data_IF_858772974684
#
_entry.id   IF_858772974684
#
_cell.length_a   1.000
_cell.length_b   1.000
_cell.length_c   1.000
_cell.angle_alpha   90.00
_cell.angle_beta   90.00
_cell.angle_gamma   90.00
#
_symmetry.space_group_name_H-M   'P 1'
#
loop_
_entity.id
_entity.type
_entity.pdbx_description
1 polymer ?
#
# COMPACT_ATOMS: atom_id res chain seq x y z
N UNK A 1 36.49 16.46 -15.85
CA UNK A 1 37.04 16.96 -14.48
C UNK A 1 36.68 15.30 -13.32
N UNK A 2 36.86 14.81 -12.18
CA UNK A 2 36.84 13.27 -11.52
C UNK A 2 35.57 13.31 -11.51
N UNK A 3 34.33 14.15 -11.20
CA UNK A 3 32.85 13.99 -10.99
C UNK A 3 32.59 13.94 -12.47
N UNK A 4 32.81 14.00 -13.91
CA UNK A 4 32.17 14.07 -14.94
C UNK A 4 31.66 12.95 -15.28
N UNK A 5 30.82 12.39 -15.62
CA UNK A 5 30.25 11.22 -16.40
C UNK A 5 29.79 10.05 -15.53
N UNK A 6 30.63 10.51 -13.77
CA UNK A 6 30.29 9.43 -12.70
C UNK A 6 29.55 9.61 -12.16
N UNK A 7 29.17 8.30 -11.00
CA UNK A 7 28.02 8.05 -10.31
C UNK A 7 28.46 7.73 -9.29
N UNK A 8 28.50 8.16 -7.59
CA UNK A 8 28.44 7.55 -6.67
C UNK A 8 27.50 7.25 -5.84
N UNK A 9 27.67 5.94 -5.10
CA UNK A 9 26.89 5.66 -4.35
C UNK A 9 27.07 5.45 -2.88
N UNK A 10 25.90 6.39 -2.01
CA UNK A 10 26.43 6.32 -0.52
C UNK A 10 26.96 4.32 -0.33
N UNK A 11 27.60 4.72 1.15
CA UNK A 11 28.10 3.31 1.56
C UNK A 11 27.88 3.26 3.05
N UNK A 12 28.66 4.60 4.14
CA UNK A 12 28.46 5.25 5.25
C UNK A 12 28.00 6.49 5.75
N UNK A 13 27.75 7.30 6.57
CA UNK A 13 27.92 8.57 7.38
C UNK A 13 27.99 8.45 8.64
N UNK A 14 28.83 8.75 8.94
CA UNK A 14 30.01 9.22 10.49
C UNK A 14 28.91 10.07 11.20
N UNK A 15 28.30 10.56 12.36
CA UNK A 15 27.60 11.30 12.91
C UNK A 15 26.59 11.46 12.65
N UNK A 16 26.01 11.00 12.03
CA UNK A 16 24.36 11.03 10.95
C UNK A 16 23.44 11.09 11.93
N UNK A 17 23.14 10.63 13.35
CA UNK A 17 22.35 11.17 14.07
C UNK A 17 22.34 12.45 15.22
N UNK A 18 23.47 12.52 15.31
CA UNK A 18 24.03 14.08 15.99
C UNK A 18 23.51 15.07 15.14
N UNK A 19 24.13 15.16 13.75
CA UNK A 19 24.34 16.28 13.04
C UNK A 19 22.14 16.36 12.34
N UNK A 20 21.58 14.83 12.68
CA UNK A 20 20.33 15.32 12.07
C UNK A 20 19.27 15.97 13.62
N UNK A 21 20.09 15.50 14.29
CA UNK A 21 19.18 15.65 16.06
C UNK A 21 19.91 17.32 16.25
N UNK A 22 20.90 17.77 15.75
CA UNK A 22 21.11 19.15 15.93
C UNK A 22 20.55 20.13 14.56
N UNK A 23 19.73 19.46 13.73
CA UNK A 23 18.66 20.05 13.09
C UNK A 23 17.31 19.99 13.19
N UNK A 24 17.20 19.38 14.10
CA UNK A 24 16.07 18.89 14.54
C UNK A 24 14.62 18.46 14.20
N UNK A 25 15.81 17.23 13.73
CA UNK A 25 15.00 16.11 12.99
C UNK A 25 14.36 14.62 13.69
N UNK A 26 12.96 14.64 13.81
CA UNK A 26 12.56 13.67 14.41
C UNK A 26 12.83 12.10 14.83
N UNK A 27 13.44 11.44 15.42
CA UNK A 27 13.87 9.97 15.73
C UNK A 27 13.21 9.16 14.77
N UNK A 28 12.32 9.10 14.19
CA UNK A 28 11.51 7.89 12.98
C UNK A 28 12.32 8.52 11.66
N UNK A 29 12.68 9.65 11.28
CA UNK A 29 13.15 10.17 10.38
C UNK A 29 14.50 10.07 10.10
N UNK A 30 15.12 10.07 11.10
CA UNK A 30 16.80 9.78 11.30
C UNK A 30 17.28 8.35 11.22
N UNK A 31 15.78 7.39 11.73
CA UNK A 31 16.10 6.09 11.17
C UNK A 31 16.05 5.65 10.05
N UNK A 32 15.24 6.54 9.26
CA UNK A 32 14.81 5.90 8.12
C UNK A 32 16.24 6.29 7.49
N UNK A 33 16.47 7.85 7.41
CA UNK A 33 17.65 8.31 7.03
C UNK A 33 18.77 7.62 6.84
N UNK A 34 19.47 7.03 7.92
CA UNK A 34 20.82 5.97 7.76
C UNK A 34 20.82 4.71 6.95
N UNK A 35 19.17 4.70 6.75
CA UNK A 35 19.51 3.43 6.27
C UNK A 35 18.99 3.26 4.60
N UNK A 36 19.15 4.79 3.75
CA UNK A 36 19.06 4.76 2.08
C UNK A 36 20.26 5.45 1.70
N UNK A 37 20.40 4.24 0.67
CA UNK A 37 21.32 4.28 -0.02
C UNK A 37 21.47 5.20 -1.36
N UNK A 38 21.42 6.49 -1.47
CA UNK A 38 21.49 7.13 -2.26
C UNK A 38 22.73 7.33 -3.12
N UNK A 39 22.02 7.12 -4.73
CA UNK A 39 22.90 7.52 -6.01
C UNK A 39 23.46 8.92 -5.90
N UNK A 40 24.33 9.53 -6.12
CA UNK A 40 24.53 11.12 -6.23
C UNK A 40 25.62 11.40 -7.94
N UNK A 41 25.18 12.38 -8.79
CA UNK A 41 26.28 12.38 -9.56
C UNK A 41 25.71 14.01 -10.26
N UNK A 42 26.61 14.22 -10.78
CA UNK A 42 26.60 15.74 -11.24
C UNK A 42 27.05 16.05 -12.49
N UNK A 43 25.96 16.54 -13.12
CA UNK A 43 25.46 17.32 -14.70
C UNK A 43 26.23 18.70 -15.11
N UNK A 44 26.91 18.79 -16.47
CA UNK A 44 27.09 19.80 -16.46
C UNK A 44 26.23 20.05 -17.71
N UNK A 45 25.44 21.01 -17.97
CA UNK A 45 25.07 21.27 -19.45
C UNK A 45 24.78 22.39 -20.07
N UNK A 46 25.81 23.20 -21.04
CA UNK A 46 26.67 24.36 -21.00
C UNK A 46 26.87 24.83 -19.44
N UNK A 47 26.50 26.70 -19.50
CA UNK A 47 26.29 26.85 -18.11
C UNK A 47 25.88 26.85 -16.62
N UNK A 48 24.67 25.81 -16.78
CA UNK A 48 23.81 25.36 -15.72
C UNK A 48 24.52 23.84 -15.64
N UNK A 49 24.46 23.53 -14.15
CA UNK A 49 25.28 22.17 -13.52
C UNK A 49 23.39 21.76 -12.99
N UNK A 50 23.52 20.38 -12.95
CA UNK A 50 22.30 19.76 -12.12
C UNK A 50 22.88 18.35 -11.26
N UNK A 51 22.64 18.86 -10.16
CA UNK A 51 22.87 17.49 -9.37
C UNK A 51 21.90 16.46 -9.12
N UNK A 52 21.92 15.54 -8.70
CA UNK A 52 21.29 14.53 -9.18
C UNK A 52 21.14 13.69 -7.87
N UNK A 53 20.07 13.57 -7.26
CA UNK A 53 20.37 12.57 -5.88
C UNK A 53 18.97 11.73 -6.24
N UNK A 54 19.41 10.31 -6.60
CA UNK A 54 18.39 9.05 -6.86
C UNK A 54 18.28 8.15 -5.16
N UNK A 55 17.41 8.08 -4.82
CA UNK A 55 16.96 7.06 -3.96
C UNK A 55 16.01 6.33 -3.97
N UNK A 56 15.66 5.11 -3.31
CA UNK A 56 14.37 4.74 -3.08
C UNK A 56 13.35 4.88 -2.80
N UNK A 57 13.90 6.35 -2.03
CA UNK A 57 12.54 6.95 -1.42
C UNK A 57 11.82 8.35 -2.57
N UNK A 58 13.07 8.50 -2.99
CA UNK A 58 12.60 10.18 -3.71
C UNK A 58 13.94 10.07 -4.81
N UNK A 59 13.68 11.04 -5.77
CA UNK A 59 14.76 11.14 -7.05
C UNK A 59 14.57 12.97 -7.17
N UNK A 60 15.59 13.37 -6.36
CA UNK A 60 15.56 14.63 -6.37
C UNK A 60 16.93 15.32 -7.40
N UNK A 61 16.31 16.29 -8.19
CA UNK A 61 17.46 16.94 -9.63
C UNK A 61 17.21 18.49 -9.18
N UNK A 62 18.35 19.30 -8.57
CA UNK A 62 18.11 20.59 -8.35
C UNK A 62 19.77 21.07 -9.31
N UNK A 63 18.72 22.00 -9.76
CA UNK A 63 19.34 22.64 -11.11
C UNK A 63 19.79 24.17 -10.63
N UNK A 64 21.71 24.74 -10.78
CA UNK A 64 21.95 25.87 -10.11
C UNK A 64 23.14 26.11 -10.99
N UNK A 65 23.63 27.86 -11.06
CA UNK A 65 24.73 28.48 -11.59
C UNK A 65 25.77 28.35 -10.42
N UNK A 66 26.93 28.36 -11.09
CA UNK A 66 27.99 28.41 -10.16
C UNK A 66 27.84 30.14 -9.69
N UNK A 67 28.19 30.18 -8.59
CA UNK A 67 28.41 31.80 -7.71
C UNK A 67 26.75 32.67 -7.82
N UNK A 68 25.78 32.17 -8.64
CA UNK A 68 24.60 32.69 -8.33
C UNK A 68 23.48 32.27 -7.32
N UNK A 69 23.18 33.05 -6.36
CA UNK A 69 22.64 32.57 -5.23
C UNK A 69 21.04 32.30 -5.72
N UNK A 70 20.30 31.13 -4.95
CA UNK A 70 19.05 30.84 -5.60
C UNK A 70 18.30 30.02 -4.13
N UNK A 71 17.00 30.48 -4.65
CA UNK A 71 15.95 30.29 -3.28
C UNK A 71 15.71 28.45 -3.64
N UNK A 72 15.95 27.54 -2.68
CA UNK A 72 15.82 26.26 -2.72
C UNK A 72 15.01 25.57 -1.05
N UNK A 73 14.26 24.62 -1.58
CA UNK A 73 13.71 24.05 -0.95
C UNK A 73 14.40 22.56 0.47
N UNK A 74 14.82 22.94 1.16
CA UNK A 74 15.44 21.98 1.91
C UNK A 74 14.49 20.43 1.79
N UNK A 75 15.10 19.02 1.97
CA UNK A 75 13.98 17.76 2.14
C UNK A 75 13.00 17.98 3.38
N UNK A 76 13.11 18.78 4.49
CA UNK A 76 12.32 19.32 5.60
C UNK A 76 11.60 20.41 5.32
N UNK A 77 11.67 20.93 3.89
CA UNK A 77 10.15 21.99 3.34
C UNK A 77 10.92 23.38 3.86
N UNK A 78 12.17 23.65 4.69
CA UNK A 78 12.35 25.05 4.78
C UNK A 78 13.41 25.49 3.41
N UNK A 79 12.79 26.68 3.47
CA UNK A 79 13.30 27.93 2.30
C UNK A 79 14.71 28.56 2.63
N UNK A 80 15.56 27.92 1.90
CA UNK A 80 17.30 28.67 2.11
C UNK A 80 17.49 29.01 1.25
N UNK A 81 18.87 30.49 0.88
CA UNK A 81 19.57 30.64 -0.16
C UNK A 81 20.42 30.19 0.02
N UNK A 82 20.90 29.38 -0.95
CA UNK A 82 21.90 28.51 -1.50
C UNK A 82 22.72 28.91 -2.69
N UNK A 83 23.99 29.12 -2.22
CA UNK A 83 25.06 29.14 -3.61
C UNK A 83 26.21 27.98 -3.79
N UNK A 84 26.58 27.83 -5.00
CA UNK A 84 27.22 26.60 -5.19
C UNK A 84 28.60 27.44 -6.27
N UNK A 85 29.40 26.79 -5.35
CA UNK A 85 31.15 26.65 -5.88
C UNK A 85 31.91 25.64 -6.39
N UNK A 86 32.37 25.71 -7.59
CA UNK A 86 33.31 24.65 -7.65
C UNK A 86 34.74 25.02 -8.21
N UNK A 87 35.50 24.09 -7.30
CA UNK A 87 36.86 24.73 -7.28
C UNK A 87 37.67 23.06 -8.02
N UNK A 88 38.18 22.65 -9.14
CA UNK A 88 38.50 21.57 -9.48
C UNK A 88 37.33 20.63 -9.04
N UNK A 89 37.53 19.70 -7.95
CA UNK A 89 36.85 18.89 -7.77
C UNK A 89 36.29 18.77 -6.34
N UNK A 90 36.29 19.99 -6.27
CA UNK A 90 35.29 20.33 -4.87
C UNK A 90 34.09 20.69 -4.74
N UNK A 91 33.20 20.43 -4.56
CA UNK A 91 32.11 21.43 -5.06
C UNK A 91 31.20 21.98 -3.61
N UNK A 92 31.34 23.24 -3.27
CA UNK A 92 30.77 23.54 -2.21
C UNK A 92 29.91 24.42 -1.93
N UNK A 93 28.80 23.80 -1.30
CA UNK A 93 27.00 24.45 -0.85
C UNK A 93 27.39 24.94 -0.32
N UNK A 94 26.83 26.55 0.08
CA UNK A 94 26.49 27.35 1.82
C UNK A 94 25.20 27.60 1.56
N UNK A 95 24.13 26.99 2.27
CA UNK A 95 23.22 27.53 2.55
C UNK A 95 22.98 28.42 3.36
N UNK A 96 22.21 29.43 3.36
CA UNK A 96 22.05 30.66 4.16
C UNK A 96 20.45 30.61 4.13
N UNK A 97 19.58 29.98 5.39
CA UNK A 97 18.72 30.37 5.88
C UNK A 97 18.83 30.91 7.11
N UNK A 98 18.00 30.68 7.93
CA UNK A 98 17.33 31.29 9.79
C UNK A 98 18.99 30.98 10.61
N UNK A 99 19.86 29.59 9.99
CA UNK A 99 21.07 29.04 10.32
C UNK A 99 21.83 28.57 8.99
N UNK A 100 23.43 29.08 9.13
CA UNK A 100 23.95 28.71 7.91
C UNK A 100 25.05 26.76 7.93
N UNK A 101 24.16 26.21 7.00
CA UNK A 101 25.20 24.95 6.39
C UNK A 101 25.87 25.15 5.48
N UNK A 102 26.75 24.35 5.66
CA UNK A 102 28.06 24.24 4.39
C UNK A 102 28.34 22.76 4.22
N UNK A 103 27.85 22.47 3.11
CA UNK A 103 28.10 20.94 2.36
C UNK A 103 29.20 20.85 1.60
N UNK A 104 30.20 20.36 1.73
CA UNK A 104 31.46 20.36 0.52
C UNK A 104 31.48 18.49 0.22
N UNK A 105 31.56 18.89 -0.83
CA UNK A 105 32.11 17.69 -1.82
C UNK A 105 32.89 17.25 -2.14
N UNK A 106 33.91 16.39 -2.21
CA UNK A 106 35.20 16.20 -3.02
C UNK A 106 35.15 14.81 -3.65
N UNK A 107 35.26 15.35 -4.94
CA UNK A 107 35.31 14.02 -6.04
C UNK A 107 36.60 13.37 -6.44
N UNK A 108 36.44 12.31 -6.14
CA UNK A 108 37.89 11.64 -6.76
C UNK A 108 37.30 10.16 -7.57
N UNK A 109 38.18 9.17 -8.50
CA UNK A 109 37.86 8.39 -8.98
C UNK A 109 37.39 7.19 -8.34
N UNK A 110 37.65 7.26 -7.39
CA UNK A 110 37.15 5.82 -6.59
C UNK A 110 35.87 6.12 -5.53
N UNK A 111 35.74 7.38 -5.39
CA UNK A 111 34.90 8.02 -4.08
C UNK A 111 34.52 9.37 -4.33
N UNK A 112 33.42 9.96 -3.91
CA UNK A 112 32.69 10.86 -3.21
C UNK A 112 33.13 11.03 -1.80
N UNK A 113 33.69 12.24 -1.02
CA UNK A 113 33.65 12.11 0.37
C UNK A 113 32.34 13.85 0.68
N UNK A 114 31.35 13.45 1.49
CA UNK A 114 30.74 14.72 1.46
C UNK A 114 30.57 15.12 3.12
N UNK A 115 31.28 16.57 3.45
CA UNK A 115 31.24 17.06 4.63
C UNK A 115 30.27 17.56 5.00
N UNK A 116 29.54 17.62 5.97
CA UNK A 116 28.15 18.73 6.13
C UNK A 116 28.56 19.31 7.70
N UNK A 117 28.99 20.89 7.49
CA UNK A 117 29.27 21.16 8.81
C UNK A 117 27.77 22.21 9.05
N UNK A 118 27.27 22.39 10.28
CA UNK A 118 26.19 23.33 10.59
C UNK A 118 27.05 24.33 11.57
N UNK A 119 26.37 25.23 11.76
CA UNK A 119 27.31 26.39 12.80
C UNK A 119 28.31 26.64 13.48
N UNK A 120 29.58 26.78 12.31
CA UNK A 120 30.55 27.03 12.66
C UNK A 120 31.34 25.49 13.53
N UNK A 121 31.51 24.67 12.76
CA UNK A 121 31.32 23.18 13.42
C UNK A 121 30.98 22.72 15.32
N UNK A 122 29.25 22.87 15.23
CA UNK A 122 28.85 22.33 16.48
C UNK A 122 28.19 21.15 15.94
N UNK A 123 27.56 20.57 14.74
CA UNK A 123 27.83 19.29 14.14
C UNK A 123 28.17 19.33 12.90
N UNK A 124 28.72 18.05 12.89
CA UNK A 124 29.73 17.21 11.71
C UNK A 124 29.24 16.53 11.32
N UNK A 125 29.03 16.40 10.17
CA UNK A 125 28.41 14.85 9.33
C UNK A 125 29.62 14.34 8.00
N UNK A 126 30.20 13.10 8.16
CA UNK A 126 30.77 12.79 7.12
C UNK A 126 30.36 11.92 6.36
N UNK A 127 29.91 11.86 4.87
CA UNK A 127 29.22 11.00 3.87
C UNK A 127 30.24 10.23 3.09
N UNK A 128 30.62 8.62 2.91
CA UNK A 128 31.35 8.17 1.92
C UNK A 128 30.65 7.47 0.81
N UNK A 129 30.79 7.80 -0.27
CA UNK A 129 30.48 7.62 -1.36
C UNK A 129 31.39 6.68 -2.13
N UNK A 130 30.92 5.40 -3.02
CA UNK A 130 31.88 4.70 -3.69
C UNK A 130 31.14 4.35 -5.08
N UNK A 131 31.89 5.34 -6.45
CA UNK A 131 31.83 4.80 -7.65
C UNK A 131 31.23 3.51 -8.37
N UNK A 132 30.46 3.87 -9.04
CA UNK A 132 29.06 2.45 -9.07
C UNK A 132 30.07 1.83 -10.36
N UNK A 133 31.36 1.96 -11.41
CA UNK A 133 32.07 1.70 -12.55
C UNK A 133 32.96 0.99 -12.07
N UNK A 134 33.62 0.80 -10.63
CA UNK A 134 34.84 0.38 -10.35
C UNK A 134 35.16 -1.16 -10.26
N UNK A 135 35.99 -1.47 -11.47
CA UNK A 135 35.81 -3.52 -10.91
C UNK A 135 36.48 -3.93 -9.92
N UNK A 136 35.37 -4.09 -8.59
CA UNK A 136 35.57 -4.75 -7.76
C UNK A 136 34.41 -5.44 -7.05
N UNK A 137 33.60 -5.27 -7.08
CA UNK A 137 32.12 -5.85 -6.36
C UNK A 137 31.80 -7.48 -7.27
N UNK A 138 32.49 -8.30 -6.86
CA UNK A 138 31.51 -9.86 -6.74
C UNK A 138 30.22 -9.83 -6.14
N UNK A 139 29.41 -9.55 -7.06
CA UNK A 139 28.03 -9.39 -6.14
C UNK A 139 27.84 -11.12 -5.85
N UNK A 140 27.63 -11.15 -3.98
CA UNK A 140 27.52 -12.43 -3.56
C UNK A 140 26.25 -12.91 -3.83
N UNK A 141 25.67 -13.05 -5.35
CA UNK A 141 23.97 -13.40 -5.84
C UNK A 141 23.98 -14.35 -4.70
N UNK A 142 23.46 -14.66 -3.40
CA UNK A 142 23.11 -16.26 -2.58
C UNK A 142 21.95 -16.78 -3.41
N UNK A 143 22.36 -17.61 -4.16
CA UNK A 143 21.44 -18.79 -5.28
C UNK A 143 20.37 -19.44 -4.80
N UNK A 144 19.50 -18.79 -4.77
CA UNK A 144 17.75 -19.27 -3.36
C UNK A 144 18.09 -20.71 -4.56
N UNK A 145 18.57 -21.46 -4.21
CA UNK A 145 18.03 -23.10 -4.39
C UNK A 145 16.73 -23.71 -4.15
N UNK A 146 16.25 -23.72 -5.30
CA UNK A 146 14.41 -24.82 -5.28
C UNK A 146 14.48 -25.71 -4.24
N UNK A 147 13.43 -26.02 -3.16
CA UNK A 147 13.77 -26.26 -2.40
C UNK A 147 12.52 -27.91 -3.09
N UNK A 148 12.03 -27.55 -3.77
CA UNK A 148 10.88 -28.42 -4.46
C UNK A 148 10.86 -28.83 -5.56
N UNK A 149 12.29 -30.05 -5.09
CA UNK A 149 12.48 -30.95 -6.35
C UNK A 149 11.48 -32.38 -5.87
N UNK A 150 10.97 -32.76 -6.51
CA UNK A 150 10.28 -34.15 -6.19
C UNK A 150 9.37 -34.74 -5.29
N UNK A 151 8.00 -34.75 -5.73
CA UNK A 151 7.56 -35.38 -4.39
C UNK A 151 6.27 -35.75 -5.04
N UNK A 152 6.18 -37.40 -5.02
CA UNK A 152 5.29 -37.85 -6.76
C UNK A 152 3.81 -38.33 -6.02
N UNK A 153 3.50 -38.03 -5.04
CA UNK A 153 2.06 -38.43 -4.49
C UNK A 153 1.00 -37.36 -4.84
N UNK A 154 0.89 -36.41 -5.80
CA UNK A 154 0.25 -35.78 -6.43
C UNK A 154 -0.06 -36.00 -7.54
N UNK A 155 -0.81 -37.34 -7.87
CA UNK A 155 -1.08 -38.23 -8.98
C UNK A 155 -2.54 -38.84 -8.99
N UNK A 156 -3.15 -38.69 -7.39
CA UNK A 156 -4.67 -39.32 -7.68
C UNK A 156 -5.27 -38.63 -6.02
N UNK A 157 -6.03 -38.13 -6.03
CA UNK A 157 -7.32 -37.98 -5.63
C UNK A 157 -8.33 -37.12 -5.64
N UNK A 158 -9.25 -37.06 -6.80
CA UNK A 158 -10.60 -35.90 -6.97
C UNK A 158 -11.73 -36.96 -5.55
N UNK A 159 -12.32 -36.63 -4.96
CA UNK A 159 -13.56 -36.39 -4.64
C UNK A 159 -13.91 -35.77 -3.12
N UNK A 160 -15.44 -35.42 -3.38
CA UNK A 160 -16.04 -34.88 -2.21
C UNK A 160 -16.51 -36.17 -1.54
N UNK A 161 -16.72 -35.57 -0.31
CA UNK A 161 -17.76 -36.46 0.02
C UNK A 161 -18.57 -36.52 1.83
N UNK A 162 -19.71 -36.01 2.12
CA UNK A 162 -20.17 -35.55 3.16
C UNK A 162 -20.59 -36.17 4.50
N UNK A 163 -20.83 -36.14 5.67
CA UNK A 163 -21.19 -36.51 6.90
C UNK A 163 -22.78 -36.01 7.07
N UNK A 164 -23.59 -37.11 6.76
CA UNK A 164 -24.97 -37.31 6.78
C UNK A 164 -25.27 -37.49 8.62
N UNK A 165 -26.76 -36.98 8.42
CA UNK A 165 -27.49 -37.34 9.60
C UNK A 165 -29.17 -36.41 8.99
N UNK A 166 -30.00 -37.49 8.50
CA UNK A 166 -31.50 -37.68 7.85
C UNK A 166 -32.53 -37.80 9.04
N UNK A 167 -33.19 -36.67 9.12
CA UNK A 167 -35.16 -37.26 9.21
C UNK A 167 -35.79 -35.95 9.07
N UNK A 168 -36.73 -35.69 8.31
CA UNK A 168 -38.00 -34.75 7.96
C UNK A 168 -38.08 -34.58 6.78
N UNK A 169 -38.71 -35.12 5.90
CA UNK A 169 -39.14 -34.92 4.80
C UNK A 169 -40.82 -34.63 4.98
N UNK A 170 -40.95 -33.53 5.34
CA UNK A 170 -42.50 -32.01 4.79
C UNK A 170 -41.99 -30.63 5.16
N UNK A 171 -41.42 -30.37 5.05
CA UNK A 171 -40.78 -28.86 4.93
C UNK A 171 -40.24 -28.06 3.79
N UNK A 172 -40.25 -28.62 2.71
CA UNK A 172 -39.26 -28.42 1.70
C UNK A 172 -40.49 -27.55 0.53
N UNK A 173 -40.87 -26.39 0.97
CA UNK A 173 -41.59 -25.81 0.47
C UNK A 173 -42.19 -24.56 1.03
N UNK A 174 -41.42 -23.29 1.13
CA UNK A 174 -41.28 -21.95 1.52
C UNK A 174 -41.21 -21.85 3.27
N UNK A 175 -40.45 -20.70 3.22
CA UNK A 175 -40.05 -20.60 4.54
C UNK A 175 -38.69 -21.32 5.21
N UNK A 176 -37.62 -20.63 4.96
CA UNK A 176 -36.52 -20.30 5.43
C UNK A 176 -37.11 -18.85 6.87
N UNK A 177 -36.95 -19.35 7.61
CA UNK A 177 -37.23 -17.73 8.78
C UNK A 177 -36.47 -16.67 8.35
N UNK A 178 -37.33 -15.85 8.12
CA UNK A 178 -36.73 -14.34 8.09
C UNK A 178 -36.02 -13.62 9.09
N UNK A 179 -34.60 -14.34 9.74
CA UNK A 179 -34.05 -14.15 10.54
C UNK A 179 -33.55 -12.53 11.21
N UNK A 180 -33.73 -11.56 10.36
CA UNK A 180 -33.56 -10.36 10.36
C UNK A 180 -34.58 -9.51 9.06
N UNK A 181 -35.29 -9.19 9.25
CA UNK A 181 -36.68 -8.13 8.52
C UNK A 181 -35.78 -6.57 8.01
N UNK A 182 -34.95 -6.12 8.21
CA UNK A 182 -34.21 -5.08 8.35
C UNK A 182 -32.74 -4.57 8.62
N UNK A 183 -32.17 -3.65 8.17
CA UNK A 183 -30.63 -3.88 8.96
C UNK A 183 -30.87 -3.06 10.27
N UNK A 184 -31.95 -2.04 10.88
CA UNK A 184 -32.33 -1.79 12.02
C UNK A 184 -32.42 -3.14 13.16
N UNK A 185 -33.28 -4.09 12.50
CA UNK A 185 -33.94 -5.13 13.36
C UNK A 185 -32.43 -5.68 12.86
N UNK A 186 -31.42 -5.97 12.62
CA UNK A 186 -30.17 -6.94 12.22
C UNK A 186 -29.39 -5.99 13.95
N UNK A 187 -29.26 -5.03 14.15
CA UNK A 187 -28.64 -4.36 14.56
C UNK A 187 -29.16 -4.66 16.00
N UNK A 188 -30.63 -4.36 16.16
CA UNK A 188 -31.67 -4.15 17.62
C UNK A 188 -31.06 -5.90 18.28
N UNK A 189 -31.62 -7.50 17.61
CA UNK A 189 -31.62 -8.14 17.56
C UNK A 189 -29.87 -8.55 18.19
N UNK A 190 -28.90 -8.10 17.23
CA UNK A 190 -27.51 -8.27 17.67
C UNK A 190 -27.21 -7.90 19.51
N UNK A 191 -27.90 -6.65 19.04
CA UNK A 191 -27.07 -5.97 20.58
C UNK A 191 -28.01 -6.66 21.61
N UNK A 192 -29.52 -6.83 21.09
CA UNK A 192 -29.71 -8.09 22.38
C UNK A 192 -29.39 -9.48 22.26
N UNK A 193 -29.20 -9.89 21.66
CA UNK A 193 -28.30 -11.37 22.08
C UNK A 193 -27.01 -11.64 22.25
N UNK A 194 -26.02 -10.00 22.34
CA UNK A 194 -24.85 -10.44 22.59
C UNK A 194 -24.11 -9.05 23.11
N UNK A 195 -24.98 -8.34 23.35
CA UNK A 195 -24.40 -7.03 23.58
C UNK A 195 -23.52 -5.71 23.10
N UNK A 196 -23.70 -4.92 23.62
CA UNK A 196 -23.42 -3.67 22.47
C UNK A 196 -22.38 -4.03 22.41
N UNK A 197 -20.79 -4.68 22.79
CA UNK A 197 -19.79 -5.59 22.50
C UNK A 197 -19.49 -6.46 20.92
N UNK A 198 -20.89 -6.68 20.81
CA UNK A 198 -21.01 -7.96 20.22
C UNK A 198 -21.13 -6.95 18.71
N UNK A 199 -21.44 -5.93 18.02
CA UNK A 199 -20.90 -5.34 17.27
C UNK A 199 -19.37 -5.35 16.33
N UNK A 200 -18.51 -5.40 17.47
CA UNK A 200 -17.04 -4.67 17.37
C UNK A 200 -16.13 -6.16 16.97
N UNK A 201 -17.31 -7.05 16.75
CA UNK A 201 -16.90 -8.35 16.78
C UNK A 201 -15.63 -9.01 15.58
N UNK A 202 -14.77 -9.00 15.51
CA UNK A 202 -13.90 -9.09 14.43
C UNK A 202 -12.78 -7.65 14.44
N UNK A 203 -13.17 -7.17 14.77
CA UNK A 203 -12.54 -5.67 14.57
C UNK A 203 -10.88 -6.03 14.70
N UNK A 204 -10.83 -6.51 15.87
CA UNK A 204 -9.26 -7.04 15.82
C UNK A 204 -8.32 -7.43 15.12
N UNK A 205 -9.06 -8.20 14.06
CA UNK A 205 -8.41 -8.84 12.93
C UNK A 205 -8.18 -7.86 12.02
N UNK A 206 -9.26 -6.46 11.65
CA UNK A 206 -9.20 -5.65 11.22
C UNK A 206 -7.89 -4.52 11.63
N UNK A 207 -8.53 -4.52 12.32
CA UNK A 207 -6.81 -3.62 13.09
C UNK A 207 -5.79 -4.49 12.62
N UNK A 208 -5.60 -5.20 12.91
CA UNK A 208 -3.98 -6.15 13.20
C UNK A 208 -3.73 -6.18 11.46
N UNK A 209 -5.04 -6.39 10.80
CA UNK A 209 -4.87 -6.62 9.29
C UNK A 209 -4.06 -5.46 8.26
N UNK A 210 -4.85 -4.47 9.05
CA UNK A 210 -4.77 -3.00 7.79
C UNK A 210 -3.45 -2.42 8.18
N UNK A 211 -2.39 -2.89 9.09
CA UNK A 211 -1.12 -2.19 8.53
C UNK A 211 -0.23 -3.16 8.10
N UNK A 212 -0.25 -4.18 8.08
CA UNK A 212 0.43 -5.44 6.81
C UNK A 212 -0.32 -4.88 5.19
N UNK A 213 -1.82 -4.73 5.75
CA UNK A 213 -2.33 -4.58 4.40
C UNK A 213 -2.09 -3.36 3.43
N UNK A 214 -1.36 -1.98 4.35
CA UNK A 214 -0.80 -0.83 3.46
C UNK A 214 0.86 -1.04 3.53
N UNK A 215 1.26 -2.07 4.10
CA UNK A 215 2.20 -2.34 3.94
C UNK A 215 2.93 -2.48 2.39
N UNK A 216 1.95 -3.95 2.85
CA UNK A 216 2.22 -4.54 1.02
C UNK A 216 1.88 -3.63 0.05
N UNK A 217 0.82 -3.05 0.14
CA UNK A 217 0.37 -2.36 -1.02
C UNK A 217 0.89 -1.03 -1.34
N UNK A 218 1.61 -0.34 -0.45
CA UNK A 218 2.48 0.59 -0.76
C UNK A 218 4.04 0.09 -1.13
N UNK A 219 4.35 -0.96 -0.07
CA UNK A 219 5.74 -1.52 -0.92
C UNK A 219 5.74 -2.36 -2.36
N UNK A 220 4.99 -2.64 -2.47
CA UNK A 220 4.66 -3.79 -3.49
C UNK A 220 4.14 -2.12 -4.64
N UNK A 221 3.74 -1.67 -4.61
CA UNK A 221 3.48 -0.42 -5.38
C UNK A 221 5.12 0.29 -6.03
N UNK A 222 5.40 0.55 -4.84
CA UNK A 222 7.20 1.28 -4.90
C UNK A 222 7.98 0.35 -5.72
N UNK A 223 8.03 -0.93 -5.28
CA UNK A 223 8.94 -2.09 -5.96
C UNK A 223 8.60 -2.75 -7.41
N UNK A 224 7.25 -2.12 -8.07
CA UNK A 224 6.93 -2.78 -9.39
C UNK A 224 7.13 -1.39 -9.88
N UNK A 225 6.95 0.05 -9.50
CA UNK A 225 7.29 1.32 -9.94
C UNK A 225 8.58 1.32 -10.44
N UNK A 226 9.54 0.94 -9.52
CA UNK A 226 11.48 1.26 -10.14
C UNK A 226 11.50 -0.03 -11.10
N UNK A 227 10.38 -0.52 -11.50
CA UNK A 227 10.94 -1.79 -12.89
C UNK A 227 10.31 -1.02 -14.33
N UNK A 228 9.15 -0.17 -13.89
CA UNK A 228 8.24 0.14 -14.94
C UNK A 228 8.75 1.98 -15.35
N UNK A 229 9.35 2.71 -14.48
CA UNK A 229 9.83 3.49 -14.62
C UNK A 229 11.15 3.97 -15.61
N UNK A 230 10.65 5.26 -16.51
CA UNK A 230 11.75 4.91 -17.93
C UNK A 230 12.97 5.80 -17.06
N UNK A 231 13.83 5.75 -18.32
CA UNK A 231 15.72 6.44 -18.10
C UNK A 231 15.22 8.24 -17.33
N UNK A 232 13.81 9.25 -17.58
CA UNK A 232 13.97 10.24 -17.22
C UNK A 232 13.20 10.10 -15.53
N UNK A 233 12.85 9.27 -15.42
CA UNK A 233 12.17 8.96 -14.35
C UNK A 233 10.93 9.20 -14.12
N UNK A 234 10.21 9.15 -15.26
CA UNK A 234 8.75 9.22 -15.41
C UNK A 234 8.31 7.60 -15.94
N UNK A 235 6.46 7.80 -15.34
CA UNK A 235 6.05 6.65 -15.11
C UNK A 235 4.50 6.86 -16.18
N UNK A 236 4.64 6.30 -17.21
CA UNK A 236 3.41 5.89 -18.06
C UNK A 236 1.99 5.65 -17.52
N UNK A 237 1.11 6.75 -17.91
CA UNK A 237 -0.08 6.02 -17.37
C UNK A 237 -0.20 4.46 -17.55
N UNK A 238 -0.26 3.69 -18.62
CA UNK A 238 -0.35 2.27 -18.20
C UNK A 238 0.22 1.62 -17.37
N UNK A 239 2.52 2.54 -17.23
CA UNK A 239 2.85 2.28 -16.16
C UNK A 239 1.95 1.88 -14.97
N UNK A 240 1.18 3.08 -14.50
CA UNK A 240 0.49 3.66 -12.90
C UNK A 240 -0.63 2.60 -13.11
N UNK A 241 -1.37 2.15 -13.75
CA UNK A 241 -2.46 1.02 -14.11
C UNK A 241 -1.31 -0.36 -13.68
N UNK A 242 -0.54 -0.84 -13.80
CA UNK A 242 0.57 -1.76 -13.96
C UNK A 242 0.65 -2.23 -12.34
N UNK A 243 1.78 -1.01 -12.35
CA UNK A 243 1.83 -0.63 -10.98
C UNK A 243 0.78 -0.93 -10.13
N UNK A 244 -0.18 -0.11 -10.45
CA UNK A 244 -1.59 -0.49 -9.11
C UNK A 244 -2.52 -1.96 -9.14
N UNK A 245 -2.14 -2.35 -10.35
CA UNK A 245 -2.86 -3.50 -10.34
C UNK A 245 -1.85 -4.61 -9.58
N UNK A 246 -0.49 -4.34 -9.87
CA UNK A 246 0.54 -5.73 -9.59
C UNK A 246 0.17 -5.75 -7.65
N UNK A 247 0.35 -4.24 -7.50
CA UNK A 247 0.18 -3.70 -6.29
C UNK A 247 -0.79 -4.51 -4.87
N UNK A 248 -1.95 -4.59 -6.17
CA UNK A 248 -3.26 -5.24 -5.21
C UNK A 248 -3.07 -6.71 -5.48
N UNK A 249 -2.88 -7.09 -6.68
CA UNK A 249 -2.38 -8.48 -6.66
C UNK A 249 -1.15 -9.09 -5.37
N UNK A 250 -0.24 -8.32 -5.41
CA UNK A 250 0.47 -8.97 -3.86
C UNK A 250 -0.19 -8.00 -2.65
N UNK A 251 -0.92 -7.14 -3.03
CA UNK A 251 -1.76 -6.98 -1.68
C UNK A 251 -2.55 -8.23 -0.87
N UNK A 252 -3.62 -8.85 -2.29
CA UNK A 252 -4.70 -10.01 -2.42
C UNK A 252 -3.58 -11.31 -1.61
N UNK A 253 -2.96 -11.52 -2.02
CA UNK A 253 -2.02 -12.99 -2.23
C UNK A 253 -1.54 -12.68 -0.23
N UNK A 254 -0.52 -11.97 -0.06
CA UNK A 254 0.04 -11.68 1.11
C UNK A 254 -0.67 -11.28 2.37
N UNK A 255 -1.98 -10.40 2.16
CA UNK A 255 -2.25 -9.83 3.34
C UNK A 255 -3.72 -10.43 3.33
N UNK A 256 -4.48 -9.60 2.12
CA UNK A 256 -5.88 -9.84 2.69
C UNK A 256 -6.73 -11.27 1.96
N UNK A 257 -6.00 -12.26 1.73
CA UNK A 257 -6.12 -13.58 1.58
C UNK A 257 -6.34 -14.37 3.36
N UNK A 258 -5.20 -14.21 3.73
CA UNK A 258 -5.14 -14.54 4.99
C UNK A 258 -6.15 -14.28 6.09
N UNK A 259 -6.09 -12.69 5.89
CA UNK A 259 -7.16 -11.42 7.10
C UNK A 259 -8.46 -11.83 6.65
N UNK A 260 -9.02 -12.14 5.51
CA UNK A 260 -10.25 -12.36 4.45
C UNK A 260 -10.37 -13.97 5.64
N UNK A 261 -10.10 -14.82 5.35
CA UNK A 261 -10.21 -16.29 5.39
C UNK A 261 -10.12 -16.34 7.24
N UNK A 262 -9.48 -15.76 7.72
CA UNK A 262 -9.32 -15.93 9.33
C UNK A 262 -10.42 -15.35 9.74
N UNK A 263 -10.95 -13.91 9.46
CA UNK A 263 -12.01 -13.26 9.51
C UNK A 263 -13.56 -13.67 9.25
N UNK A 264 -13.83 -14.63 8.43
CA UNK A 264 -14.71 -15.63 7.39
C UNK A 264 -14.67 -16.76 8.62
N UNK A 265 -13.84 -17.43 9.05
CA UNK A 265 -13.73 -18.61 9.78
C UNK A 265 -14.18 -18.14 11.44
N UNK A 266 -13.87 -17.03 11.74
CA UNK A 266 -13.82 -16.60 12.91
C UNK A 266 -15.48 -15.88 13.44
N UNK A 267 -15.52 -15.47 11.95
CA UNK A 267 -17.49 -15.06 12.22
C UNK A 267 -18.27 -16.02 12.33
N UNK A 268 -18.17 -17.00 11.52
CA UNK A 268 -18.47 -18.83 11.21
C UNK A 268 -18.96 -19.35 12.56
N UNK A 269 -17.47 -19.14 13.04
CA UNK A 269 -17.35 -19.76 14.73
C UNK A 269 -18.08 -19.32 15.70
N UNK A 270 -18.53 -18.45 15.35
CA UNK A 270 -19.36 -17.46 16.15
C UNK A 270 -21.17 -17.60 15.91
N UNK A 271 -20.97 -18.14 15.10
CA UNK A 271 -22.44 -18.67 14.51
C UNK A 271 -22.89 -20.15 15.17
N UNK A 272 -21.10 -20.60 15.49
CA UNK A 272 -21.81 -21.73 16.61
C UNK A 272 -22.28 -22.64 17.86
N UNK A 273 -22.95 -23.22 17.82
CA UNK A 273 -23.59 -23.45 19.69
C UNK A 273 -22.32 -23.52 20.57
N UNK A 274 -21.03 -23.87 20.42
CA UNK A 274 -19.92 -24.12 20.64
C UNK A 274 -18.94 -23.64 19.82
N UNK A 275 -18.26 -21.92 20.31
CA UNK A 275 -17.32 -21.53 19.73
C UNK A 275 -15.95 -22.02 19.93
N UNK A 276 -14.83 -22.31 19.45
CA UNK A 276 -13.93 -22.70 19.68
C UNK A 276 -12.48 -21.59 20.16
N UNK A 277 -12.65 -20.39 18.97
CA UNK A 277 -12.19 -19.15 18.86
C UNK A 277 -12.04 -17.94 20.29
N UNK A 278 -10.82 -18.55 21.09
CA UNK A 278 -11.04 -17.77 22.28
C UNK A 278 -10.53 -16.37 21.91
N UNK A 279 -9.12 -15.84 21.20
CA UNK A 279 -8.67 -15.01 20.71
C UNK A 279 -8.18 -15.12 19.32
N UNK A 280 -7.28 -13.74 19.15
CA UNK A 280 -6.78 -14.08 17.32
C UNK A 280 -5.84 -14.77 17.19
N UNK A 281 -4.66 -15.06 17.83
CA UNK A 281 -3.26 -15.89 17.86
C UNK A 281 -4.00 -17.15 17.90
N UNK A 282 -4.77 -17.79 19.19
CA UNK A 282 -5.27 -18.54 19.37
C UNK A 282 -6.30 -19.38 18.47
N UNK A 283 -6.75 -18.55 17.35
CA UNK A 283 -7.66 -18.97 16.45
C UNK A 283 -7.04 -19.15 15.28
N UNK A 284 -5.65 -18.37 14.82
CA UNK A 284 -5.16 -18.36 13.72
C UNK A 284 -4.29 -20.20 14.10
N UNK A 285 -3.71 -20.29 15.01
CA UNK A 285 -2.59 -21.18 15.48
C UNK A 285 -3.84 -22.44 15.26
N UNK A 286 -4.94 -22.80 15.79
CA UNK A 286 -6.23 -23.64 15.61
C UNK A 286 -6.38 -23.75 14.12
N UNK A 287 -6.20 -22.88 12.96
CA UNK A 287 -6.58 -22.69 11.75
C UNK A 287 -5.24 -23.63 11.52
N UNK A 288 -3.96 -22.97 11.63
CA UNK A 288 -2.58 -23.48 10.85
C UNK A 288 -2.48 -25.17 11.45
N UNK A 289 -3.19 -25.71 12.65
CA UNK A 289 -2.56 -26.62 13.29
C UNK A 289 -3.81 -28.38 12.67
N UNK A 290 -4.92 -27.35 11.90
CA UNK A 290 -6.27 -28.12 11.57
C UNK A 290 -6.12 -28.41 9.97
N UNK A 291 -5.50 -26.79 9.63
CA UNK A 291 -5.92 -27.36 7.80
C UNK A 291 -4.55 -26.63 7.05
N UNK A 292 -3.10 -26.30 7.81
CA UNK A 292 -2.40 -26.38 7.62
C UNK A 292 -2.63 -24.75 6.55
N UNK A 293 -1.08 -24.34 6.12
CA UNK A 293 -1.07 -22.70 5.64
C UNK A 293 -1.76 -22.87 4.66
N UNK A 294 -2.45 -24.03 3.65
CA UNK A 294 -3.11 -23.56 2.77
C UNK A 294 -4.65 -23.50 3.41
N UNK A 295 -5.26 -23.98 4.42
CA UNK A 295 -6.04 -23.75 5.33
C UNK A 295 -6.45 -21.76 5.39
N UNK A 296 -5.31 -21.20 5.06
CA UNK A 296 -5.36 -19.93 5.22
C UNK A 296 -5.68 -18.58 3.79
N UNK A 297 -5.22 -19.95 3.00
CA UNK A 297 -5.09 -19.45 1.46
C UNK A 297 -6.32 -19.61 0.33
N UNK A 298 -7.16 -20.83 1.35
CA UNK A 298 -8.88 -20.92 0.83
C UNK A 298 -9.71 -19.65 0.24
N UNK A 299 -9.83 -19.39 -1.17
CA UNK A 299 -10.26 -18.68 -1.67
C UNK A 299 -9.33 -17.10 -2.55
N UNK A 300 -7.85 -17.19 -2.06
CA UNK A 300 -7.54 -16.43 -2.89
C UNK A 300 -7.47 -16.05 -4.26
N UNK A 301 -8.27 -17.15 -5.45
CA UNK A 301 -8.63 -16.51 -6.35
C UNK A 301 -9.82 -15.50 -6.73
N UNK A 302 -10.42 -16.16 -5.55
CA UNK A 302 -11.95 -15.09 -5.73
C UNK A 302 -11.87 -13.77 -5.18
N UNK A 303 -10.09 -13.87 -3.99
CA UNK A 303 -9.84 -12.33 -3.85
C UNK A 303 -9.29 -11.50 -4.47
N UNK A 304 -8.25 -12.34 -5.54
CA UNK A 304 -7.70 -11.54 -6.41
C UNK A 304 -8.30 -10.91 -7.51
N UNK A 305 -9.63 -11.80 -7.71
CA UNK A 305 -11.13 -11.04 -8.63
C UNK A 305 -11.31 -9.94 -8.04
N UNK A 306 -11.63 -10.54 -6.84
CA UNK A 306 -12.83 -9.23 -6.39
C UNK A 306 -11.49 -8.10 -5.80
N UNK A 307 -10.13 -7.84 -5.65
CA UNK A 307 -9.50 -6.95 -5.61
C UNK A 307 -9.21 -6.49 -6.65
N UNK A 308 -8.74 -6.83 -7.94
CA UNK A 308 -8.45 -6.75 -9.58
C UNK A 308 -10.11 -5.75 -9.79
N UNK A 309 -10.98 -6.72 -9.66
CA UNK A 309 -11.79 -5.89 -10.02
C UNK A 309 -12.19 -4.39 -9.90
N UNK A 310 -12.16 -4.88 -8.03
CA UNK A 310 -12.41 -3.31 -7.37
C UNK A 310 -11.45 -2.27 -8.11
N UNK A 311 -10.23 -2.58 -8.24
CA UNK A 311 -8.98 -1.79 -8.55
C UNK A 311 -9.24 -1.46 -10.33
N UNK A 312 -9.74 -2.47 -11.22
CA UNK A 312 -9.90 -1.50 -12.21
C UNK A 312 -11.14 -0.58 -12.33
N UNK A 313 -12.42 -0.95 -11.84
CA UNK A 313 -13.17 -0.09 -11.65
C UNK A 313 -13.16 1.41 -11.56
N UNK A 314 -12.21 1.09 -10.49
CA UNK A 314 -11.85 2.98 -9.80
C UNK A 314 -10.97 3.57 -10.54
N UNK A 315 -10.53 2.90 -11.10
CA UNK A 315 -8.99 3.23 -12.21
C UNK A 315 -10.01 3.63 -13.33
N UNK A 316 -10.96 2.61 -13.94
CA UNK A 316 -11.18 3.20 -15.52
C UNK A 316 -12.10 4.35 -14.94
N UNK A 317 -13.19 4.89 -13.99
CA UNK A 317 -13.96 5.08 -13.56
C UNK A 317 -13.16 6.85 -12.88
N UNK A 318 -12.15 7.09 -12.81
CA UNK A 318 -11.02 7.92 -12.30
C UNK A 318 -10.76 8.45 -13.44
N UNK A 319 -9.76 7.52 -14.57
CA UNK A 319 -9.40 7.97 -15.61
C UNK A 319 -10.52 8.91 -16.43
N UNK A 320 -11.39 8.05 -17.10
CA UNK A 320 -12.80 8.38 -17.50
C UNK A 320 -13.36 10.08 -17.25
N UNK A 321 -13.31 10.31 -15.67
CA UNK A 321 -13.81 11.18 -15.05
C UNK A 321 -12.33 12.89 -15.85
N UNK A 322 -11.74 12.05 -15.17
CA UNK A 322 -10.26 13.04 -15.45
C UNK A 322 -10.06 13.62 -16.93
N UNK A 323 -10.47 12.43 -17.74
CA UNK A 323 -10.59 12.57 -19.28
C UNK A 323 -11.36 13.35 -20.09
N UNK A 324 -12.83 13.20 -19.26
CA UNK A 324 -13.59 13.99 -19.41
C UNK A 324 -13.83 15.52 -18.81
N UNK A 325 -13.01 16.02 -17.47
CA UNK A 325 -12.72 17.24 -17.03
C UNK A 325 -11.63 17.96 -17.98
N UNK A 326 -10.45 16.68 -18.33
CA UNK A 326 -9.77 17.51 -19.27
C UNK A 326 -9.99 18.07 -20.63
N UNK A 327 -10.80 17.41 -21.22
CA UNK A 327 -11.22 17.48 -22.51
C UNK A 327 -10.34 17.67 -23.36
N UNK A 328 -9.30 16.97 -23.73
CA UNK A 328 -8.48 16.82 -24.30
C UNK A 328 -7.14 18.17 -23.86
N UNK A 329 -7.25 18.88 -23.36
CA UNK A 329 -6.33 19.34 -22.71
C UNK A 329 -5.13 18.63 -22.05
N UNK A 330 -4.39 18.83 -22.21
CA UNK A 330 -3.00 17.43 -21.33
C UNK A 330 -2.36 18.87 -20.39
N UNK A 331 -2.52 20.43 -20.24
CA UNK A 331 -1.95 21.06 -19.58
C UNK A 331 -2.92 21.50 -18.16
N UNK A 332 -4.25 21.15 -18.43
CA UNK A 332 -5.27 21.32 -17.58
C UNK A 332 -5.22 20.39 -15.83
N UNK A 333 -4.60 20.80 -14.82
CA UNK A 333 -4.67 19.95 -13.58
C UNK A 333 -5.63 19.81 -13.24
N UNK A 334 -5.94 18.77 -12.58
CA UNK A 334 -7.41 18.49 -11.89
C UNK A 334 -7.72 18.74 -10.09
N UNK A 335 -8.73 19.96 -10.35
CA UNK A 335 -7.83 20.99 -9.31
C UNK A 335 -8.41 19.11 -7.83
N UNK A 336 -7.61 19.61 -6.26
CA UNK A 336 -7.58 18.31 -5.52
C UNK A 336 -9.08 18.22 -4.95
N UNK A 337 -10.51 19.08 -5.55
CA UNK A 337 -11.29 19.09 -4.86
C UNK A 337 -11.89 17.89 -5.66
N UNK A 338 -11.71 18.59 -6.72
CA UNK A 338 -12.74 17.60 -8.05
C UNK A 338 -12.04 16.45 -8.19
N UNK A 339 -10.67 15.83 -7.66
CA UNK A 339 -9.66 14.70 -7.81
C UNK A 339 -10.71 14.03 -6.58
N UNK A 340 -10.94 14.42 -5.84
CA UNK A 340 -11.94 14.03 -4.13
C UNK A 340 -13.30 13.19 -4.46
N UNK A 341 -13.56 14.44 -5.39
CA UNK A 341 -15.15 13.96 -6.08
C UNK A 341 -15.36 12.79 -7.02
N UNK A 342 -14.19 12.70 -7.49
CA UNK A 342 -14.14 11.94 -8.86
C UNK A 342 -13.76 10.50 -7.82
N UNK A 343 -12.55 10.60 -6.34
CA UNK A 343 -12.42 9.43 -6.10
C UNK A 343 -13.63 8.93 -5.67
N UNK A 344 -14.81 9.47 -5.05
CA UNK A 344 -16.25 9.16 -4.59
C UNK A 344 -17.13 8.64 -5.07
N UNK A 345 -17.22 8.97 -6.68
CA UNK A 345 -17.73 8.39 -7.68
C UNK A 345 -17.11 6.70 -7.80
N UNK A 346 -15.83 6.73 -8.41
CA UNK A 346 -14.75 5.90 -8.39
C UNK A 346 -15.45 4.60 -7.64
N UNK A 347 -15.23 5.28 -6.12
CA UNK A 347 -15.70 4.82 -5.09
C UNK A 347 -17.25 3.84 -5.12
N UNK A 348 -18.15 4.65 -5.55
CA UNK A 348 -19.43 4.72 -5.37
C UNK A 348 -19.51 3.21 -6.68
N UNK A 349 -19.09 3.90 -7.86
CA UNK A 349 -19.18 2.60 -9.31
C UNK A 349 -18.74 1.44 -8.90
N UNK A 350 -17.50 1.29 -7.70
CA UNK A 350 -16.58 0.00 -7.59
C UNK A 350 -17.69 -0.58 -6.86
N UNK A 351 -18.59 0.00 -5.95
CA UNK A 351 -19.38 -0.78 -4.96
C UNK A 351 -20.46 -1.50 -5.74
N UNK A 352 -21.43 -0.64 -6.72
CA UNK A 352 -21.99 -1.17 -7.74
C UNK A 352 -21.76 -2.05 -8.31
N UNK A 353 -20.60 -2.14 -9.26
CA UNK A 353 -19.90 -3.10 -9.89
C UNK A 353 -19.59 -4.70 -9.32
N UNK A 354 -19.55 -4.26 -7.53
CA UNK A 354 -18.59 -5.56 -7.58
C UNK A 354 -19.67 -6.29 -6.11
N UNK A 355 -21.20 -5.49 -6.18
CA UNK A 355 -21.95 -6.30 -5.43
C UNK A 355 -22.83 -7.44 -5.68
N UNK A 356 -22.80 -8.01 -7.28
CA UNK A 356 -23.24 -9.04 -7.84
C UNK A 356 -22.47 -10.00 -7.29
N UNK A 357 -20.97 -9.67 -7.57
CA UNK A 357 -20.30 -10.92 -7.25
C UNK A 357 -19.91 -11.16 -5.42
N UNK A 358 -19.46 -9.94 -4.76
CA UNK A 358 -19.66 -10.37 -3.39
C UNK A 358 -21.33 -11.15 -2.46
N UNK A 359 -22.09 -10.65 -3.66
CA UNK A 359 -23.41 -11.48 -3.12
C UNK A 359 -23.32 -13.06 -3.02
N UNK A 360 -22.59 -13.64 -4.43
CA UNK A 360 -22.44 -14.65 -5.17
C UNK A 360 -21.41 -15.03 -4.22
N UNK A 361 -20.46 -14.87 -4.25
CA UNK A 361 -19.35 -15.34 -3.08
C UNK A 361 -19.60 -15.57 -1.62
N UNK A 362 -20.69 -14.42 -1.15
CA UNK A 362 -21.32 -15.01 0.47
C UNK A 362 -22.06 -16.00 0.49
N UNK A 363 -22.97 -15.86 -0.37
CA UNK A 363 -24.11 -16.91 -0.76
C UNK A 363 -23.27 -18.70 -0.95
N UNK A 364 -22.07 -18.77 -1.85
CA UNK A 364 -21.26 -19.57 -1.97
C UNK A 364 -20.25 -20.03 -0.97
N UNK A 365 -20.03 -19.01 -0.05
CA UNK A 365 -19.33 -19.09 1.54
C UNK A 365 -20.21 -19.13 2.98
N UNK A 366 -21.63 -19.20 2.40
CA UNK A 366 -22.49 -19.43 3.87
C UNK A 366 -22.84 -20.76 3.86
N UNK A 367 -23.29 -20.79 4.64
CA UNK A 367 -24.09 -22.01 5.57
C UNK A 367 -25.09 -22.78 4.84
N UNK A 368 -25.35 -21.86 3.65
CA UNK A 368 -26.13 -22.79 2.54
C UNK A 368 -25.27 -22.78 1.60
N UNK A 369 -24.34 -22.95 1.55
CA UNK A 369 -23.79 -23.08 0.42
C UNK A 369 -23.91 -24.38 -0.87
N UNK A 370 -23.97 -26.04 0.46
CA UNK A 370 -24.09 -27.23 0.03
C UNK A 370 -25.70 -26.97 -1.13
N UNK A 371 -26.32 -25.79 -1.11
CA UNK A 371 -27.12 -25.98 -2.32
C UNK A 371 -26.68 -25.29 -3.46
N UNK A 372 -25.89 -24.96 -3.57
CA UNK A 372 -25.52 -25.06 -5.18
C UNK A 372 -23.94 -25.38 -5.51
N UNK A 373 -24.20 -26.35 -6.77
CA UNK A 373 -23.22 -26.80 -7.26
C UNK A 373 -21.74 -26.49 -7.72
N UNK A 374 -22.19 -25.02 -7.93
CA UNK A 374 -20.68 -24.04 -8.44
C UNK A 374 -21.32 -22.21 -8.24
N UNK A 375 -20.37 -21.81 -8.79
CA UNK A 375 -20.62 -20.34 -8.83
C UNK A 375 -21.71 -19.89 -9.43
N UNK A 376 -21.83 -20.49 -10.65
CA UNK A 376 -22.61 -19.98 -12.10
C UNK A 376 -24.21 -20.85 -11.52
N UNK A 377 -24.41 -21.96 -11.16
CA UNK A 377 -25.36 -22.22 -10.32
C UNK A 377 -26.06 -21.26 -9.19
N UNK A 378 -25.36 -20.79 -8.08
CA UNK A 378 -25.39 -19.95 -7.17
C UNK A 378 -26.20 -18.75 -8.20
N UNK A 379 -25.47 -17.88 -9.16
CA UNK A 379 -25.74 -16.78 -9.85
C UNK A 379 -27.15 -16.79 -10.22
N UNK A 380 -27.46 -18.03 -10.96
CA UNK A 380 -28.73 -18.57 -12.08
C UNK A 380 -29.96 -18.63 -11.08
N UNK A 381 -29.26 -19.61 -9.49
CA UNK A 381 -30.71 -19.63 -8.87
C UNK A 381 -30.88 -18.17 -8.09
N UNK A 382 -30.20 -17.80 -7.98
CA UNK A 382 -30.37 -16.26 -7.18
C UNK A 382 -31.20 -15.74 -8.67
N UNK A 383 -30.98 -15.44 -9.72
CA UNK A 383 -31.67 -14.74 -10.75
C UNK A 383 -32.90 -15.40 -10.99
N UNK A 384 -33.36 -16.60 -10.68
CA UNK A 384 -34.35 -17.13 -11.12
C UNK A 384 -35.33 -17.55 -9.81
N UNK A 385 -34.98 -17.11 -8.55
CA UNK A 385 -35.69 -17.84 -7.41
C UNK A 385 -35.77 -16.30 -6.54
N UNK A 386 -34.96 -15.03 -6.84
CA UNK A 386 -35.12 -14.05 -5.75
C UNK A 386 -34.87 -12.66 -6.87
N UNK A 387 -34.63 -12.66 -8.09
CA UNK A 387 -34.92 -11.82 -9.13
C UNK A 387 -33.64 -10.93 -8.89
N UNK A 388 -33.45 -10.14 -10.17
CA UNK A 388 -32.02 -9.43 -10.60
C UNK A 388 -32.06 -8.37 -8.85
N UNK A 389 -32.89 -7.84 -8.33
CA UNK A 389 -32.51 -7.18 -7.43
C UNK A 389 -31.70 -7.65 -6.08
N UNK A 390 -31.91 -9.06 -6.20
CA UNK A 390 -31.33 -9.67 -4.80
C UNK A 390 -29.87 -9.62 -5.08
N UNK A 391 -29.15 -9.45 -6.09
CA UNK A 391 -27.92 -9.22 -6.13
C UNK A 391 -27.05 -7.78 -5.80
N UNK A 392 -28.29 -7.14 -5.42
CA UNK A 392 -27.69 -5.73 -4.71
C UNK A 392 -28.28 -5.61 -3.46
N UNK A 393 -28.70 -6.82 -2.17
CA UNK A 393 -28.91 -6.84 -1.32
C UNK A 393 -27.91 -6.22 -0.41
N UNK A 394 -28.03 -5.44 0.69
CA UNK A 394 -26.75 -5.03 1.28
C UNK A 394 -25.87 -4.15 0.69
N UNK A 395 -25.99 -3.59 -0.83
CA UNK A 395 -25.18 -2.25 -1.01
C UNK A 395 -25.55 -0.88 -0.38
N UNK A 396 -26.48 -0.46 -0.03
CA UNK A 396 -26.83 0.55 1.42
C UNK A 396 -26.17 0.42 2.55
N UNK A 397 -26.02 -0.51 3.28
CA UNK A 397 -24.83 -0.52 4.12
C UNK A 397 -23.25 -0.71 3.83
N UNK A 398 -23.45 -1.46 2.79
CA UNK A 398 -21.97 -1.02 2.30
C UNK A 398 -21.32 0.23 1.43
N UNK A 399 -22.05 1.33 0.83
CA UNK A 399 -21.91 2.17 0.31
C UNK A 399 -21.88 3.55 1.68
N UNK A 400 -22.85 2.98 2.36
CA UNK A 400 -22.59 4.16 4.10
C UNK A 400 -21.44 3.68 4.49
N UNK A 401 -21.49 2.33 5.00
CA UNK A 401 -19.72 2.10 4.90
C UNK A 401 -18.39 3.24 4.83
N UNK A 402 -18.87 2.74 3.30
CA UNK A 402 -17.81 3.02 2.21
C UNK A 402 -17.78 5.04 2.50
N UNK A 403 -18.73 5.55 2.48
CA UNK A 403 -19.08 7.14 2.77
C UNK A 403 -18.38 7.60 4.02
N UNK A 404 -19.03 7.08 5.16
CA UNK A 404 -18.47 7.31 6.44
C UNK A 404 -17.15 6.99 6.81
N UNK A 405 -16.60 5.96 6.24
CA UNK A 405 -15.04 5.53 6.41
C UNK A 405 -14.20 6.52 5.30
N UNK A 406 -14.59 7.16 4.36
CA UNK A 406 -13.63 8.58 3.79
C UNK A 406 -14.09 9.61 4.31
N UNK A 407 -15.40 10.10 4.64
CA UNK A 407 -15.37 10.91 5.63
C UNK A 407 -14.68 11.45 7.05
N UNK A 408 -14.74 10.55 7.55
CA UNK A 408 -13.99 10.15 8.88
C UNK A 408 -13.07 10.53 8.58
N UNK A 409 -11.91 9.77 7.47
CA UNK A 409 -10.67 10.00 7.32
C UNK A 409 -10.21 11.00 6.94
N UNK A 410 -11.27 11.92 6.22
CA UNK A 410 -10.99 13.15 6.00
C UNK A 410 -10.50 14.36 7.17
N UNK A 411 -11.78 14.08 7.70
CA UNK A 411 -11.87 14.81 9.45
C UNK A 411 -10.68 14.59 10.10
N UNK A 412 -10.41 13.27 10.52
CA UNK A 412 -9.51 12.82 10.97
C UNK A 412 -7.81 13.28 10.76
N UNK A 413 -7.52 13.10 9.53
CA UNK A 413 -6.15 13.77 8.87
C UNK A 413 -6.53 15.33 8.72
N UNK A 414 -7.22 16.13 8.48
CA UNK A 414 -7.09 17.66 8.66
C UNK A 414 -7.01 18.10 10.25
N UNK A 415 -8.11 17.32 11.28
CA UNK A 415 -7.47 17.47 12.79
C UNK A 415 -6.30 17.22 12.98
N UNK A 416 -5.93 15.78 12.46
CA UNK A 416 -4.08 15.27 13.51
C UNK A 416 -3.13 16.40 12.43
N UNK A 417 -3.25 16.79 11.25
CA UNK A 417 -2.53 17.53 10.44
C UNK A 417 -2.20 19.11 11.34
N UNK A 418 -3.74 19.57 11.48
CA UNK A 418 -3.61 21.08 12.19
C UNK A 418 -2.60 20.54 13.34
N UNK A 419 -3.36 19.10 14.27
CA UNK A 419 -2.81 19.18 15.50
C UNK A 419 -0.61 18.75 15.76
N UNK A 420 -0.17 18.40 14.66
CA UNK A 420 0.86 17.75 14.32
C UNK A 420 1.66 19.47 13.66
N UNK A 421 0.93 19.93 12.92
CA UNK A 421 1.46 21.16 12.73
C UNK A 421 1.48 22.27 13.83
N UNK A 422 0.77 22.28 14.92
CA UNK A 422 0.62 23.19 16.33
C UNK A 422 1.70 22.23 17.02
N UNK A 423 2.12 21.38 17.46
CA UNK A 423 3.35 20.13 18.27
C UNK A 423 4.41 20.35 17.88
N UNK A 424 4.43 20.65 16.01
CA UNK A 424 5.59 20.40 15.59
C UNK A 424 5.75 21.09 14.41
N UNK A 425 6.35 21.96 15.11
CA UNK A 425 6.58 23.61 14.22
C UNK A 425 8.04 23.34 13.67
#
# INVERSE_FOLDING_TARGET
>A
MAWEGRKYKHEKSENFDEYMKALGVGLVLRKMGNTINATCFLEKNGDEFSYHTVSTFKTTVVKFKLGVESEQETLDGRKVMTTYTLDGNTLTQVEKGEKKSVITRVFSETEMVATCIYEMDEAKKISFYRHLDYPGLSSNQSKILNPFLRRPWMTNTSAAAPSGGSKGLKGIVAGGNKRYDGIVDCVKKTVKERGFFGLYRGLSVLLYGSIPKSAVRFGGFEQIKIYLVDEEGNLSGGGKLIAGLGAGVLEAIFAVTPMETVKVKFINDQRSKNPKFRGFAHGVGCIVKQEGFSGLYKGVTATIIKQGSNQAIRFYVMETLREWYKGGDKKKETPKLLVGLFGAIAGAASVFGNTPIDVVKTRMQGLEAAKYKNTLDCAVKIWKNEGPFAFYKGTVPRLSRVCLDVAITFMIYDSFMDLFNKFWK
#
